data_IF_512851022240
#
_entry.id   IF_512851022240
#
_cell.length_a   1.000
_cell.length_b   1.000
_cell.length_c   1.000
_cell.angle_alpha   90.00
_cell.angle_beta   90.00
_cell.angle_gamma   90.00
#
_symmetry.space_group_name_H-M   'P 1'
#
loop_
_entity.id
_entity.type
_entity.pdbx_description
1 polymer ?
#
# COMPACT_ATOMS: atom_id res chain seq x y z
N UNK A 1 5.76 -15.03 21.88
CA UNK A 1 4.54 -14.20 21.30
C UNK A 1 5.19 -13.71 20.10
N UNK A 2 4.64 -14.26 18.62
CA UNK A 2 5.19 -13.84 17.71
C UNK A 2 3.72 -13.16 16.81
N UNK A 3 4.48 -11.77 16.09
CA UNK A 3 3.57 -10.88 15.09
C UNK A 3 3.66 -11.13 13.63
N UNK A 4 2.81 -11.55 13.20
CA UNK A 4 2.41 -11.81 11.50
C UNK A 4 1.30 -11.21 10.64
N UNK A 5 0.88 -9.96 11.65
CA UNK A 5 -0.03 -9.28 10.91
C UNK A 5 0.71 -8.05 10.18
N UNK A 6 2.09 -8.07 9.76
CA UNK A 6 2.16 -7.12 9.68
C UNK A 6 1.75 -6.24 7.86
N UNK A 7 1.27 -7.09 6.76
CA UNK A 7 0.62 -6.64 5.65
C UNK A 7 -0.79 -5.87 6.35
N UNK A 8 -1.61 -5.86 8.01
CA UNK A 8 -2.29 -5.07 8.25
C UNK A 8 -1.58 -3.40 8.69
N UNK A 9 -0.59 -4.02 9.84
CA UNK A 9 0.43 -2.72 10.05
C UNK A 9 1.56 -3.12 11.23
N UNK A 10 2.52 -2.88 10.65
CA UNK A 10 3.90 -3.43 12.02
C UNK A 10 3.39 -2.72 12.69
N UNK A 11 3.59 -4.18 14.01
CA UNK A 11 3.96 -3.98 15.62
C UNK A 11 5.13 -2.99 15.78
N UNK A 12 6.28 -4.06 15.43
CA UNK A 12 7.36 -3.00 15.77
C UNK A 12 8.01 -2.16 14.83
N UNK A 13 8.40 -1.11 15.12
CA UNK A 13 9.16 0.00 14.55
C UNK A 13 10.19 0.75 14.73
N UNK A 14 11.05 1.21 13.88
CA UNK A 14 12.47 1.45 14.86
C UNK A 14 12.61 2.40 15.43
N UNK A 15 13.31 2.08 16.70
CA UNK A 15 13.20 3.14 17.60
C UNK A 15 13.24 4.79 17.33
N UNK A 16 13.99 5.08 16.14
CA UNK A 16 14.10 6.51 15.54
C UNK A 16 12.77 7.25 15.58
N UNK A 17 11.83 6.07 15.30
CA UNK A 17 10.77 6.69 14.53
C UNK A 17 9.76 6.93 15.63
N UNK A 18 9.92 6.70 16.81
CA UNK A 18 9.09 6.79 18.08
C UNK A 18 9.62 7.98 18.39
N UNK A 19 10.95 8.20 18.52
CA UNK A 19 12.17 9.68 18.68
C UNK A 19 11.95 10.26 18.09
N UNK A 20 11.70 10.89 16.99
CA UNK A 20 11.17 11.51 16.03
C UNK A 20 9.74 12.44 16.54
N UNK A 21 9.35 11.45 16.20
CA UNK A 21 7.27 12.05 16.79
C UNK A 21 7.66 12.58 18.57
N UNK A 22 7.96 11.61 19.70
CA UNK A 22 8.31 12.33 20.87
C UNK A 22 9.39 14.03 20.46
N UNK A 23 10.12 13.88 19.55
CA UNK A 23 11.34 15.22 19.87
C UNK A 23 10.00 16.39 19.41
N UNK A 24 9.93 15.95 18.10
CA UNK A 24 8.43 17.37 17.71
C UNK A 24 7.83 18.11 18.83
N UNK A 25 6.89 16.67 19.42
CA UNK A 25 5.85 16.99 20.69
C UNK A 25 6.83 17.71 21.58
N UNK A 26 7.42 17.35 22.36
CA UNK A 26 8.18 17.25 23.71
C UNK A 26 8.72 18.95 23.08
N UNK A 27 9.73 19.01 21.76
CA UNK A 27 10.44 20.61 22.01
C UNK A 27 9.97 21.67 22.32
N UNK A 28 8.27 22.22 22.09
CA UNK A 28 8.05 23.13 22.59
C UNK A 28 8.12 24.59 21.27
N UNK A 29 9.15 24.38 20.10
CA UNK A 29 9.64 24.79 19.16
C UNK A 29 9.17 24.43 17.65
N UNK A 30 8.11 23.55 17.46
CA UNK A 30 7.23 23.15 16.13
C UNK A 30 6.43 23.50 16.26
N UNK A 31 5.67 24.57 14.91
CA UNK A 31 4.72 25.21 15.01
C UNK A 31 3.82 24.97 13.62
N UNK A 32 3.48 25.82 13.45
CA UNK A 32 1.93 25.44 12.38
C UNK A 32 3.21 25.55 11.04
N UNK A 33 3.15 24.44 9.95
CA UNK A 33 4.39 24.53 8.93
C UNK A 33 3.38 25.56 7.80
N UNK A 34 2.25 25.56 7.94
CA UNK A 34 1.46 26.43 6.47
C UNK A 34 1.94 28.04 6.58
N UNK A 35 2.18 28.74 7.75
CA UNK A 35 2.41 30.27 7.98
C UNK A 35 2.65 31.03 8.96
N UNK A 36 4.16 31.33 9.14
CA UNK A 36 4.79 31.90 10.04
C UNK A 36 6.65 32.45 9.43
N UNK A 37 6.62 33.35 9.59
CA UNK A 37 8.14 34.01 9.15
C UNK A 37 9.02 33.69 10.21
N UNK A 38 8.32 33.33 11.65
CA UNK A 38 9.17 33.04 12.81
C UNK A 38 9.49 31.18 12.80
N UNK A 39 10.44 31.30 13.96
CA UNK A 39 11.27 29.85 13.51
C UNK A 39 10.80 28.41 13.87
N UNK A 40 9.51 28.87 14.85
CA UNK A 40 8.96 27.41 14.88
C UNK A 40 7.75 27.13 13.64
N UNK A 41 7.07 28.14 12.78
CA UNK A 41 7.08 27.73 11.45
C UNK A 41 7.64 27.28 10.61
N UNK A 42 8.76 27.86 10.51
CA UNK A 42 9.89 27.82 9.47
C UNK A 42 10.45 26.01 9.75
N UNK A 43 10.73 25.97 11.27
CA UNK A 43 11.25 24.47 11.90
C UNK A 43 9.99 23.16 11.03
N UNK A 44 9.20 23.58 11.08
CA UNK A 44 7.61 22.57 10.84
C UNK A 44 8.03 22.75 9.47
N UNK A 45 7.70 23.63 8.78
CA UNK A 45 7.98 23.89 7.32
C UNK A 45 9.13 22.73 6.80
N UNK A 46 10.33 22.85 7.58
CA UNK A 46 11.33 22.17 6.98
C UNK A 46 11.52 20.80 7.37
N UNK A 47 10.74 20.20 8.39
CA UNK A 47 10.28 18.68 8.48
C UNK A 47 9.53 18.17 7.41
N UNK A 48 8.28 19.25 7.15
CA UNK A 48 7.37 18.59 6.23
C UNK A 48 8.35 18.06 4.81
N UNK A 49 8.97 19.46 4.47
CA UNK A 49 9.76 19.62 2.91
C UNK A 49 11.22 18.69 2.85
N UNK A 50 11.76 18.23 4.43
CA UNK A 50 12.55 17.27 4.17
C UNK A 50 11.80 15.96 3.97
N UNK A 51 10.65 15.34 4.58
CA UNK A 51 9.75 14.36 4.67
C UNK A 51 9.37 13.97 2.91
N UNK A 52 9.11 15.32 1.95
CA UNK A 52 8.75 15.41 1.09
C UNK A 52 9.80 14.65 -0.09
N UNK A 53 11.02 14.87 0.41
CA UNK A 53 12.43 14.92 -0.21
C UNK A 53 12.68 13.45 -0.49
N UNK A 54 12.77 13.16 1.15
CA UNK A 54 12.93 11.38 1.26
C UNK A 54 12.16 10.35 0.82
N UNK A 55 10.60 10.83 0.70
CA UNK A 55 9.87 10.11 -0.19
C UNK A 55 9.85 10.04 -1.46
N UNK A 56 10.05 11.12 -2.29
CA UNK A 56 11.07 11.30 -3.67
C UNK A 56 12.01 10.62 -4.19
N UNK A 57 13.14 10.74 -2.88
CA UNK A 57 14.19 9.29 -3.23
C UNK A 57 13.96 8.43 -2.59
N UNK A 58 13.30 7.72 -2.16
CA UNK A 58 12.66 6.52 -2.00
C UNK A 58 11.89 5.82 -3.15
N UNK A 59 11.24 6.53 -3.68
CA UNK A 59 10.52 6.59 -5.22
C UNK A 59 11.24 6.35 -6.22
N UNK A 60 12.45 7.08 -6.58
CA UNK A 60 13.28 7.30 -7.42
C UNK A 60 12.62 8.49 -8.62
N UNK A 61 12.12 9.88 -7.69
CA UNK A 61 11.22 10.63 -8.31
C UNK A 61 12.29 11.58 -8.97
N UNK A 62 11.80 11.73 -10.25
CA UNK A 62 12.43 13.48 -11.22
C UNK A 62 11.74 14.47 -10.35
N UNK A 63 11.91 15.44 -11.08
CA UNK A 63 11.26 16.71 -10.73
C UNK A 63 9.99 17.04 -11.16
N UNK A 64 9.40 16.19 -11.85
CA UNK A 64 8.13 15.86 -12.71
C UNK A 64 7.28 15.40 -11.46
N UNK A 65 7.37 15.53 -10.21
CA UNK A 65 6.94 14.46 -9.14
C UNK A 65 7.14 15.53 -8.09
N UNK A 66 5.68 15.66 -7.43
CA UNK A 66 5.69 16.13 -6.15
C UNK A 66 4.62 15.18 -5.06
N UNK A 67 4.94 15.44 -3.85
CA UNK A 67 4.68 14.82 -2.42
C UNK A 67 3.56 15.61 -1.92
N UNK A 68 2.28 14.78 -1.54
CA UNK A 68 1.10 15.70 -0.71
C UNK A 68 1.48 14.28 0.36
N UNK A 69 1.30 14.69 1.46
CA UNK A 69 0.55 13.85 2.66
C UNK A 69 -0.71 13.62 2.77
N UNK A 70 -1.28 12.47 3.13
CA UNK A 70 -2.61 11.79 3.85
C UNK A 70 -2.40 11.35 4.79
N UNK A 71 -3.77 10.92 5.85
CA UNK A 71 -3.91 10.53 6.52
C UNK A 71 -3.49 8.41 6.43
N UNK A 72 -3.73 8.76 5.47
CA UNK A 72 -3.33 6.75 4.83
C UNK A 72 -3.63 6.64 3.66
N UNK A 73 -3.48 5.37 2.98
CA UNK A 73 -3.55 5.18 1.74
C UNK A 73 -5.53 5.80 1.14
N UNK A 74 -6.03 4.94 1.90
CA UNK A 74 -7.78 4.87 1.34
C UNK A 74 -7.65 6.43 1.61
N UNK A 75 -7.58 7.78 2.41
CA UNK A 75 -7.72 8.71 2.21
C UNK A 75 -7.23 9.67 0.78
N UNK A 76 -5.72 8.91 0.35
CA UNK A 76 -5.03 9.54 -0.32
C UNK A 76 -5.78 9.21 -1.97
N UNK A 77 -6.49 7.83 -1.89
CA UNK A 77 -6.96 6.98 -3.40
C UNK A 77 -8.14 7.83 -3.11
N UNK A 78 -9.11 8.14 -2.43
CA UNK A 78 -10.13 8.69 -2.51
C UNK A 78 -10.01 10.30 -3.21
N UNK A 79 -8.85 10.51 -3.06
CA UNK A 79 -8.67 12.17 -3.05
C UNK A 79 -8.10 11.98 -4.81
N UNK A 80 -7.08 10.82 -5.29
CA UNK A 80 -6.93 10.60 -6.43
C UNK A 80 -7.88 10.32 -7.28
N UNK A 81 -8.71 9.53 -6.91
CA UNK A 81 -9.50 8.46 -7.74
C UNK A 81 -10.66 9.59 -7.96
N UNK A 82 -11.33 10.64 -7.10
CA UNK A 82 -12.07 11.15 -7.49
C UNK A 82 -12.14 12.52 -8.05
N UNK A 83 -10.71 12.70 -7.81
CA UNK A 83 -10.26 13.93 -8.31
C UNK A 83 -9.86 14.22 -9.91
N UNK A 84 -9.32 12.69 -10.15
CA UNK A 84 -9.12 12.30 -11.65
C UNK A 84 -9.97 11.91 -12.62
N UNK A 85 -10.57 11.08 -12.03
CA UNK A 85 -11.53 10.13 -13.08
C UNK A 85 -13.09 10.47 -12.99
N UNK A 86 -13.42 11.31 -13.98
CA UNK A 86 -14.73 11.82 -14.31
C UNK A 86 -15.63 11.21 -14.69
N UNK A 87 -17.31 11.23 -15.20
CA UNK A 87 -17.95 10.53 -15.66
C UNK A 87 -17.91 10.95 -16.89
N UNK A 88 -18.09 9.40 -17.77
CA UNK A 88 -17.59 9.37 -19.08
C UNK A 88 -16.72 8.50 -19.11
N UNK A 89 -15.26 8.89 -18.40
CA UNK A 89 -14.55 7.90 -18.20
C UNK A 89 -14.59 6.28 -17.86
N UNK A 90 -13.61 5.81 -18.72
CA UNK A 90 -13.23 4.54 -18.58
C UNK A 90 -11.96 3.98 -17.43
N UNK A 91 -12.06 2.86 -17.04
CA UNK A 91 -10.81 2.42 -15.89
C UNK A 91 -10.76 1.01 -16.40
N UNK A 92 -9.83 0.63 -16.16
CA UNK A 92 -9.08 -0.71 -16.68
C UNK A 92 -8.63 -0.97 -15.00
N UNK A 93 -8.73 -1.70 -14.67
CA UNK A 93 -8.82 -2.11 -12.73
C UNK A 93 -7.83 -3.66 -12.71
N UNK A 94 -7.96 -4.25 -11.87
CA UNK A 94 -7.73 -6.26 -11.64
C UNK A 94 -8.23 -6.63 -10.45
N UNK A 95 -8.72 -7.35 -10.62
CA UNK A 95 -9.44 -8.55 -9.30
C UNK A 95 -8.48 -8.65 -8.10
N UNK A 96 -7.27 -8.32 -7.88
CA UNK A 96 -6.43 -7.74 -6.91
C UNK A 96 -6.95 -6.65 -5.79
N UNK A 97 -7.67 -6.14 -5.99
CA UNK A 97 -7.69 -4.56 -5.79
C UNK A 97 -7.98 -4.90 -4.24
N UNK A 98 -8.19 -3.92 -3.34
CA UNK A 98 -8.01 -3.85 -2.10
C UNK A 98 -9.56 -2.79 -2.19
N UNK A 99 -10.22 -2.73 -1.06
CA UNK A 99 -11.37 -1.98 -0.88
C UNK A 99 -11.40 -0.47 -0.93
N UNK A 100 -10.05 0.10 -1.02
CA UNK A 100 -9.72 1.33 -0.74
C UNK A 100 -9.73 2.01 -1.99
N UNK A 101 -9.35 0.64 -3.07
CA UNK A 101 -9.78 1.29 -4.85
C UNK A 101 -11.49 0.97 -4.93
N UNK A 102 -11.89 -0.29 -4.57
CA UNK A 102 -12.41 -1.22 -5.53
C UNK A 102 -14.09 0.00 -4.80
N UNK A 103 -14.14 0.88 -3.55
CA UNK A 103 -15.13 1.24 -2.98
C UNK A 103 -15.37 2.82 -3.68
N UNK A 104 -14.17 3.75 -3.81
CA UNK A 104 -14.25 4.74 -4.51
C UNK A 104 -14.42 4.51 -6.17
N UNK A 105 -14.15 3.33 -6.87
CA UNK A 105 -14.56 3.21 -8.28
C UNK A 105 -15.67 3.13 -8.30
N UNK A 106 -16.35 1.97 -7.48
CA UNK A 106 -17.91 1.55 -7.45
C UNK A 106 -19.00 3.35 -7.27
N UNK A 107 -18.40 3.92 -6.39
CA UNK A 107 -19.10 5.41 -6.09
C UNK A 107 -19.18 6.37 -7.57
N UNK A 108 -17.58 5.76 -8.18
CA UNK A 108 -17.45 6.75 -9.80
C UNK A 108 -18.36 5.59 -10.83
N UNK A 109 -18.93 4.42 -10.61
CA UNK A 109 -19.18 3.94 -11.74
C UNK A 109 -20.39 4.50 -11.56
N UNK A 110 -21.34 4.16 -9.95
CA UNK A 110 -22.63 5.01 -10.48
C UNK A 110 -23.22 6.36 -10.46
N UNK A 111 -22.05 7.14 -10.80
CA UNK A 111 -21.34 8.54 -11.41
C UNK A 111 -21.69 8.59 -12.57
N UNK A 112 -21.24 6.80 -13.41
CA UNK A 112 -21.05 7.16 -15.36
C UNK A 112 -19.86 6.61 -15.61
N UNK A 113 -18.47 6.77 -14.70
CA UNK A 113 -17.73 5.83 -14.93
C UNK A 113 -17.58 4.56 -15.54
N UNK A 114 -17.19 3.97 -16.16
CA UNK A 114 -17.32 2.76 -16.94
C UNK A 114 -16.10 1.69 -16.44
N UNK A 115 -16.51 0.82 -15.26
CA UNK A 115 -15.15 -0.14 -15.34
C UNK A 115 -14.94 -1.85 -15.74
N UNK A 116 -13.60 -2.00 -15.89
CA UNK A 116 -13.26 -3.00 -16.75
C UNK A 116 -12.06 -3.81 -15.46
N UNK A 117 -12.49 -5.09 -15.40
CA UNK A 117 -11.48 -5.49 -14.81
C UNK A 117 -10.62 -6.99 -15.45
N UNK A 118 -9.32 -7.08 -15.44
CA UNK A 118 -8.22 -8.00 -15.61
C UNK A 118 -8.40 -8.80 -14.43
N UNK A 119 -9.25 -10.38 -14.85
CA UNK A 119 -9.62 -11.04 -14.03
C UNK A 119 -8.57 -11.81 -13.52
N UNK A 120 -8.25 -12.69 -11.94
CA UNK A 120 -7.26 -13.99 -12.11
C UNK A 120 -7.85 -15.13 -12.14
N UNK A 121 -6.54 -15.88 -12.92
CA UNK A 121 -6.96 -16.98 -12.68
C UNK A 121 -6.95 -18.20 -11.58
N UNK A 122 -7.94 -19.68 -11.45
CA UNK A 122 -7.98 -19.90 -10.64
C UNK A 122 -7.16 -20.93 -10.83
N UNK A 123 -6.38 -21.90 -10.01
CA UNK A 123 -6.45 -21.51 -8.63
C UNK A 123 -5.49 -20.57 -8.14
N UNK A 124 -4.37 -20.01 -9.11
CA UNK A 124 -3.26 -19.61 -8.33
C UNK A 124 -3.13 -18.10 -8.09
N UNK A 125 -4.61 -17.51 -8.64
CA UNK A 125 -4.74 -16.08 -8.40
C UNK A 125 -3.80 -14.82 -9.22
N UNK A 126 -2.66 -15.73 -10.37
CA UNK A 126 -2.35 -14.64 -11.34
C UNK A 126 -3.14 -13.95 -12.21
N UNK A 127 -2.54 -12.46 -12.57
CA UNK A 127 -3.59 -11.73 -13.01
C UNK A 127 -3.05 -12.53 -14.79
N UNK A 128 -4.64 -12.48 -15.69
CA UNK A 128 -4.84 -12.43 -17.01
C UNK A 128 -3.85 -11.25 -17.87
N UNK A 129 -2.69 -11.03 -17.90
CA UNK A 129 -2.34 -9.92 -18.20
C UNK A 129 -2.93 -9.77 -19.77
N UNK A 130 -3.04 -10.79 -20.65
CA UNK A 130 -3.25 -11.07 -22.36
C UNK A 130 -4.56 -10.49 -22.55
N UNK A 131 -5.26 -10.54 -21.36
CA UNK A 131 -6.71 -9.85 -21.49
C UNK A 131 -6.95 -8.11 -21.58
N UNK A 132 -6.01 -7.58 -21.24
CA UNK A 132 -5.98 -5.82 -21.31
C UNK A 132 -6.69 -5.60 -22.40
N UNK A 133 -6.15 -5.72 -23.80
CA UNK A 133 -6.29 -5.24 -24.88
C UNK A 133 -8.03 -5.41 -24.81
N UNK A 134 -8.51 -6.71 -25.27
CA UNK A 134 -10.01 -7.07 -24.96
C UNK A 134 -10.78 -6.05 -24.54
N UNK A 135 -10.18 -5.62 -22.78
CA UNK A 135 -10.88 -4.63 -21.81
C UNK A 135 -10.40 -3.26 -22.25
N UNK A 136 -9.85 -3.31 -23.55
CA UNK A 136 -9.95 -1.21 -23.74
C UNK A 136 -11.34 -1.09 -24.31
N UNK A 137 -11.99 0.27 -24.30
CA UNK A 137 -12.85 1.04 -24.96
C UNK A 137 -12.75 2.34 -25.31
N UNK A 138 -13.55 2.90 -26.22
CA UNK A 138 -12.93 4.24 -26.51
C UNK A 138 -12.98 5.14 -25.46
N UNK A 139 -13.64 5.09 -24.24
CA UNK A 139 -13.33 6.14 -23.33
C UNK A 139 -12.33 5.59 -21.81
N UNK A 140 -11.66 4.75 -22.11
CA UNK A 140 -11.08 4.33 -20.58
C UNK A 140 -9.44 5.22 -21.20
N UNK A 141 -9.37 5.79 -20.27
CA UNK A 141 -8.81 6.87 -19.52
C UNK A 141 -8.00 6.59 -18.86
N UNK A 142 -7.95 5.92 -17.62
CA UNK A 142 -7.27 4.83 -16.63
C UNK A 142 -6.76 4.24 -16.13
N UNK A 143 -5.68 3.69 -15.94
CA UNK A 143 -5.52 2.18 -15.37
C UNK A 143 -5.04 2.13 -13.67
N UNK A 144 -5.64 1.42 -13.10
CA UNK A 144 -5.56 1.75 -11.38
C UNK A 144 -5.17 0.51 -10.91
N UNK A 145 -4.20 -0.28 -10.37
CA UNK A 145 -3.84 -1.16 -9.83
C UNK A 145 -2.96 -1.02 -8.26
N UNK A 146 -3.34 -1.97 -7.83
CA UNK A 146 -2.19 -2.41 -6.61
C UNK A 146 -1.22 -2.70 -6.91
N UNK A 147 0.02 -2.16 -6.67
CA UNK A 147 1.68 -3.12 -7.08
C UNK A 147 1.69 -4.45 -6.25
N UNK A 148 0.99 -4.85 -5.18
CA UNK A 148 1.17 -6.45 -5.00
C UNK A 148 0.16 -6.56 -4.31
N UNK A 149 -0.73 -7.67 -4.32
CA UNK A 149 -1.98 -8.31 -3.65
C UNK A 149 -2.01 -8.55 -2.50
N UNK A 150 -2.42 -8.06 -1.12
CA UNK A 150 -2.29 -8.02 0.20
C UNK A 150 -3.18 -9.37 0.67
N UNK A 151 -3.67 -10.08 -0.57
CA UNK A 151 -3.75 -11.75 -0.36
C UNK A 151 -3.29 -12.52 -0.58
N UNK A 152 -2.42 -12.68 -1.87
CA UNK A 152 -1.19 -13.10 -1.87
C UNK A 152 0.10 -13.31 -2.07
N UNK A 153 0.35 -11.93 -1.93
CA UNK A 153 1.41 -11.20 -1.94
C UNK A 153 2.46 -11.45 -3.33
N UNK A 154 1.37 -11.56 -4.14
CA UNK A 154 2.09 -11.62 -5.45
C UNK A 154 2.12 -10.27 -6.17
N UNK A 155 3.25 -9.91 -6.99
CA UNK A 155 3.61 -8.28 -7.54
C UNK A 155 3.65 -8.63 -8.55
N UNK A 156 2.78 -7.40 -8.62
CA UNK A 156 2.01 -7.07 -10.15
C UNK A 156 3.03 -6.96 -11.34
N UNK A 157 3.34 -7.40 -12.53
CA UNK A 157 4.04 -6.88 -13.53
C UNK A 157 4.21 -5.66 -13.67
N UNK A 158 4.12 -4.27 -13.19
CA UNK A 158 4.87 -2.98 -13.49
C UNK A 158 5.16 -2.36 -14.63
N UNK A 159 6.53 -3.19 -15.33
CA UNK A 159 6.73 -2.73 -16.55
C UNK A 159 6.09 -2.86 -17.39
N UNK A 160 5.20 -4.29 -17.55
CA UNK A 160 3.89 -5.18 -18.50
C UNK A 160 2.63 -3.32 -18.71
N UNK A 161 3.01 -3.44 -17.16
CA UNK A 161 1.41 -2.23 -17.17
C UNK A 161 1.89 -1.22 -17.81
N UNK A 162 3.16 -0.43 -17.00
CA UNK A 162 3.87 0.77 -17.33
C UNK A 162 4.28 0.76 -19.32
N UNK A 163 4.34 0.03 -19.93
CA UNK A 163 4.09 -0.22 -21.50
C UNK A 163 2.93 -0.53 -22.00
N UNK A 164 2.31 -0.72 -21.43
CA UNK A 164 0.50 -1.01 -21.79
C UNK A 164 0.01 0.77 -21.66
N UNK A 165 -0.24 1.19 -20.43
CA UNK A 165 -0.14 2.66 -21.00
C UNK A 165 0.21 3.65 -21.34
N UNK A 166 1.70 3.79 -21.80
CA UNK A 166 2.10 4.22 -22.89
C UNK A 166 1.46 4.39 -24.16
N UNK A 167 1.76 2.85 -24.46
CA UNK A 167 0.96 2.72 -25.64
C UNK A 167 -0.60 2.96 -26.11
N UNK A 168 -1.12 2.71 -25.14
CA UNK A 168 -2.65 3.56 -25.37
C UNK A 168 -2.86 5.00 -24.73
N UNK A 169 -1.87 5.49 -24.27
CA UNK A 169 -2.19 6.81 -23.49
C UNK A 169 -2.86 6.88 -22.45
N UNK A 170 -2.94 5.82 -21.38
CA UNK A 170 -3.92 5.77 -20.53
C UNK A 170 -2.76 6.80 -19.11
N UNK A 171 -3.50 7.25 -18.19
CA UNK A 171 -2.93 7.88 -17.20
C UNK A 171 -2.88 6.38 -16.29
N UNK A 172 -1.80 6.18 -15.50
CA UNK A 172 -1.47 5.02 -14.26
C UNK A 172 -1.19 5.63 -13.23
N UNK A 173 -2.34 5.31 -12.15
CA UNK A 173 -2.45 4.84 -10.60
C UNK A 173 -2.17 3.70 -9.96
N UNK A 174 -1.25 3.93 -9.22
CA UNK A 174 -1.00 3.10 -8.60
C UNK A 174 -0.59 2.93 -6.98
N UNK A 175 -2.01 1.88 -6.40
CA UNK A 175 -1.38 1.63 -4.60
C UNK A 175 -0.22 0.35 -4.78
N UNK A 176 0.53 1.61 -3.80
CA UNK A 176 1.64 0.85 -3.61
C UNK A 176 2.02 0.62 -1.93
N UNK A 177 0.66 0.65 -1.21
CA UNK A 177 0.71 0.37 -0.43
C UNK A 177 0.96 -1.13 0.83
N UNK A 178 1.13 -2.11 0.14
CA UNK A 178 2.20 -3.52 0.01
C UNK A 178 3.71 -3.23 -0.38
N UNK A 179 3.70 -2.39 -0.93
CA UNK A 179 5.32 -2.29 -1.85
C UNK A 179 6.56 -1.48 -1.18
N UNK A 180 5.62 -0.04 -1.20
CA UNK A 180 6.39 0.90 -0.73
C UNK A 180 7.37 0.34 0.97
N UNK A 181 8.43 0.56 0.77
CA UNK A 181 9.59 0.13 1.82
C UNK A 181 9.78 -1.22 2.01
N UNK A 182 8.78 -2.63 1.05
CA UNK A 182 9.59 -3.77 0.95
C UNK A 182 9.85 -4.48 -0.18
N UNK A 183 10.18 -3.30 -1.16
CA UNK A 183 10.47 -4.05 -3.06
C UNK A 183 10.95 -2.63 -3.29
N UNK A 184 11.70 -2.38 -3.68
CA UNK A 184 11.54 -0.88 -5.07
C UNK A 184 10.58 -0.71 -5.76
N UNK A 185 10.29 0.47 -5.76
CA UNK A 185 9.38 1.26 -6.88
C UNK A 185 9.64 2.32 -7.56
N UNK A 186 10.98 1.75 -8.55
CA UNK A 186 10.77 2.86 -9.43
C UNK A 186 10.05 3.92 -10.63
N UNK A 187 9.90 5.44 -9.97
CA UNK A 187 8.92 5.69 -10.79
C UNK A 187 9.73 6.85 -11.48
N UNK A 188 11.20 6.76 -11.67
CA UNK A 188 12.07 8.27 -12.39
C UNK A 188 11.93 7.94 -13.93
N UNK A 189 11.10 6.76 -14.90
CA UNK A 189 10.60 6.91 -15.57
C UNK A 189 9.20 7.33 -16.15
N UNK A 190 8.88 8.43 -15.07
CA UNK A 190 7.53 9.08 -15.57
C UNK A 190 6.05 9.05 -16.16
N UNK A 191 6.27 7.62 -15.92
CA UNK A 191 4.82 6.90 -16.90
C UNK A 191 3.91 6.53 -15.42
N UNK A 192 4.50 6.80 -14.31
CA UNK A 192 3.25 6.44 -13.53
C UNK A 192 2.71 7.78 -12.84
N UNK A 193 1.72 8.09 -12.89
CA UNK A 193 0.84 9.36 -12.89
C UNK A 193 0.69 9.49 -11.57
N UNK A 194 0.15 8.55 -10.49
CA UNK A 194 0.50 8.83 -9.14
C UNK A 194 0.61 7.63 -8.99
N UNK A 195 1.27 7.23 -7.45
CA UNK A 195 1.67 6.32 -6.88
C UNK A 195 0.61 6.95 -5.27
N UNK A 196 -0.04 6.06 -4.69
CA UNK A 196 -0.40 6.19 -3.35
C UNK A 196 -0.02 4.77 -2.10
N UNK A 197 0.62 6.05 -0.59
CA UNK A 197 1.15 5.06 -0.15
C UNK A 197 0.47 5.24 1.10
N UNK A 198 0.64 4.18 2.12
CA UNK A 198 0.33 4.42 3.78
C UNK A 198 2.00 4.19 4.54
N UNK A 199 1.59 5.01 5.67
CA UNK A 199 3.11 4.95 6.34
C UNK A 199 3.14 3.90 7.36
N UNK A 200 2.12 3.41 8.03
CA UNK A 200 1.98 2.37 8.75
C UNK A 200 2.80 1.20 8.57
N UNK A 201 2.82 0.55 7.40
CA UNK A 201 3.42 -0.67 7.22
C UNK A 201 4.85 -0.31 6.76
N UNK A 202 5.41 -0.99 5.62
CA UNK A 202 6.98 -1.82 5.50
C UNK A 202 7.82 0.20 5.29
N UNK A 203 7.07 0.99 5.58
CA UNK A 203 7.54 2.27 5.52
C UNK A 203 7.91 2.77 7.04
N UNK A 204 7.51 1.96 7.89
CA UNK A 204 7.62 1.82 9.59
C UNK A 204 7.46 3.22 10.52
N UNK A 205 6.34 4.07 9.61
CA UNK A 205 6.02 5.29 10.24
C UNK A 205 4.42 5.14 11.03
N UNK A 206 4.26 5.97 12.08
CA UNK A 206 2.90 5.85 12.87
C UNK A 206 1.71 5.94 11.88
N UNK A 207 1.27 5.41 12.49
CA UNK A 207 -0.52 4.97 12.29
C UNK A 207 -0.93 6.46 11.91
N UNK A 208 -2.34 6.86 10.81
CA UNK A 208 -2.54 8.03 10.96
C UNK A 208 -1.12 8.84 9.91
N UNK A 209 -0.57 8.16 8.95
CA UNK A 209 0.55 8.52 7.58
C UNK A 209 -0.12 7.99 6.33
N UNK A 210 0.46 9.00 5.24
CA UNK A 210 0.17 8.23 4.32
C UNK A 210 0.78 9.45 2.99
N UNK A 211 0.52 9.00 2.09
CA UNK A 211 0.75 10.19 0.95
C UNK A 211 0.24 10.00 -0.56
N UNK A 212 0.61 10.66 -0.98
CA UNK A 212 0.28 10.55 -3.07
C UNK A 212 1.53 11.25 -3.29
N UNK A 213 1.87 10.38 -3.97
CA UNK A 213 3.39 10.49 -5.53
C UNK A 213 2.40 11.18 -6.33
N UNK A 214 2.56 12.45 -7.04
CA UNK A 214 1.94 12.31 -8.54
C UNK A 214 2.67 13.59 -9.55
N UNK A 215 2.28 13.46 -10.45
CA UNK A 215 2.89 14.21 -11.18
C UNK A 215 2.33 15.39 -11.28
N UNK A 216 3.44 16.62 -11.73
CA UNK A 216 2.48 18.54 -11.36
C UNK A 216 2.02 18.64 -12.45
N UNK A 217 2.17 17.76 -13.83
CA UNK A 217 1.39 17.91 -14.84
C UNK A 217 -0.30 17.16 -14.60
N UNK A 218 -0.33 16.70 -13.63
CA UNK A 218 -2.05 16.20 -13.48
C UNK A 218 -2.83 17.12 -12.84
N UNK A 219 -3.97 17.05 -13.99
CA UNK A 219 -5.31 17.86 -13.79
C UNK A 219 -5.98 17.40 -12.70
N UNK A 220 -5.96 17.66 -11.67
CA UNK A 220 -6.43 17.22 -10.30
C UNK A 220 -8.39 18.11 -9.91
N UNK A 221 -9.05 17.71 -9.86
CA UNK A 221 -10.19 18.53 -9.08
C UNK A 221 -10.28 18.29 -7.13
N UNK A 222 -10.06 19.30 -6.52
CA UNK A 222 -10.11 18.90 -5.22
C UNK A 222 -11.28 18.05 -4.98
N UNK A 223 -10.88 17.36 -4.34
CA UNK A 223 -12.38 16.24 -3.11
C UNK A 223 -12.02 17.03 -1.68
N UNK A 224 -11.21 17.48 -1.00
CA UNK A 224 -11.68 18.19 0.22
C UNK A 224 -10.82 19.37 -0.22
N UNK A 225 -11.69 20.27 0.28
CA UNK A 225 -11.53 22.21 0.27
C UNK A 225 -11.52 22.54 1.68
N UNK A 226 -10.66 23.80 2.05
CA UNK A 226 -10.12 23.91 3.39
C UNK A 226 -9.04 25.32 3.16
N UNK A 227 -8.78 25.58 4.29
CA UNK A 227 -7.74 26.48 4.46
C UNK A 227 -6.32 26.24 4.40
N UNK A 228 -5.78 26.29 3.19
CA UNK A 228 -4.49 25.98 2.71
C UNK A 228 -3.23 26.75 3.27
N UNK A 229 -3.62 28.10 3.97
CA UNK A 229 -3.26 29.18 4.32
C UNK A 229 -2.25 29.97 3.94
N UNK A 230 -2.36 29.96 2.30
CA UNK A 230 -1.80 31.23 1.88
C UNK A 230 -3.14 31.61 0.88
N UNK A 231 -4.37 31.43 0.39
CA UNK A 231 -5.18 31.80 -0.25
C UNK A 231 -6.41 32.30 0.35
N UNK A 232 -6.32 33.19 1.17
CA UNK A 232 -7.40 33.08 2.29
C UNK A 232 -8.78 33.96 1.57
N UNK A 233 -8.47 35.08 0.36
CA UNK A 233 -9.42 35.62 -0.42
C UNK A 233 -10.00 34.66 -1.71
N UNK A 234 -9.23 33.77 -1.62
CA UNK A 234 -9.74 32.48 -2.97
C UNK A 234 -11.22 32.04 -2.67
N UNK A 235 -12.18 32.02 -3.03
CA UNK A 235 -12.89 31.25 -3.02
C UNK A 235 -13.36 29.57 -3.20
N UNK A 236 -12.74 29.05 -4.44
CA UNK A 236 -12.10 27.76 -4.45
C UNK A 236 -10.39 27.32 -4.18
N UNK A 237 -10.70 25.86 -3.72
CA UNK A 237 -9.13 25.74 -3.43
C UNK A 237 -8.62 25.81 -4.41
N UNK A 238 -6.91 25.77 -4.21
CA UNK A 238 -5.86 25.40 -5.06
C UNK A 238 -5.81 24.09 -6.03
N UNK A 239 -6.15 24.48 -7.34
CA UNK A 239 -5.89 23.02 -8.12
C UNK A 239 -4.31 22.68 -8.19
N UNK A 240 -3.09 23.67 -8.05
CA UNK A 240 -2.01 23.28 -8.54
C UNK A 240 -1.57 22.15 -7.54
N UNK A 241 -0.47 21.15 -7.89
CA UNK A 241 0.28 19.85 -7.16
C UNK A 241 1.21 20.84 -6.58
N UNK A 242 1.28 20.40 -5.45
CA UNK A 242 0.74 19.32 -4.62
C UNK A 242 -0.52 20.33 -3.86
N UNK A 243 -0.90 21.69 -3.82
CA UNK A 243 -1.84 22.26 -2.69
C UNK A 243 -3.16 21.92 -2.99
N UNK A 244 -3.50 21.27 -4.11
CA UNK A 244 -5.02 20.59 -4.03
C UNK A 244 -5.32 19.48 -3.06
N UNK A 245 -4.14 18.73 -2.41
CA UNK A 245 -4.62 17.60 -1.68
C UNK A 245 -4.41 18.16 -0.04
N UNK A 246 -3.71 19.65 0.13
CA UNK A 246 -3.10 20.49 1.66
C UNK A 246 -4.01 21.13 1.84
N UNK A 247 -5.32 20.93 2.00
CA UNK A 247 -6.44 21.23 3.25
C UNK A 247 -6.13 21.18 4.38
N UNK A 248 -6.00 21.99 5.28
CA UNK A 248 -5.87 21.71 6.85
C UNK A 248 -4.23 22.20 7.37
N UNK A 249 -4.61 21.48 8.43
CA UNK A 249 -3.10 21.76 8.87
C UNK A 249 -2.15 20.31 9.04
N UNK A 250 -0.79 20.20 8.58
CA UNK A 250 -0.77 19.21 8.51
C UNK A 250 -0.44 18.33 10.20
N UNK A 251 0.25 16.89 9.63
CA UNK A 251 0.31 15.56 11.03
C UNK A 251 2.31 15.62 11.33
N UNK A 252 2.50 16.92 11.69
CA UNK A 252 3.65 17.16 11.50
C UNK A 252 4.88 16.52 12.24
N UNK A 253 4.03 15.90 13.33
CA UNK A 253 4.68 15.30 14.49
C UNK A 253 5.04 13.19 13.52
N UNK A 254 3.50 13.05 13.10
CA UNK A 254 3.44 11.74 12.19
C UNK A 254 4.61 11.94 11.08
N UNK A 255 4.62 12.82 10.47
CA UNK A 255 5.33 12.92 9.16
C UNK A 255 6.88 13.34 9.63
N UNK A 256 7.08 13.79 10.72
CA UNK A 256 8.85 13.28 11.11
C UNK A 256 9.00 12.04 11.60
N UNK A 257 7.86 11.43 12.40
CA UNK A 257 8.21 9.66 12.21
C UNK A 257 8.08 8.75 11.10
N UNK A 258 7.08 9.44 10.00
CA UNK A 258 6.96 8.23 8.62
C UNK A 258 8.73 8.66 8.07
N UNK A 259 9.17 10.37 8.23
CA UNK A 259 10.35 10.55 7.33
C UNK A 259 11.53 9.73 8.24
N UNK A 260 11.86 9.21 9.25
CA UNK A 260 12.49 8.69 10.12
C UNK A 260 12.81 7.29 9.84
N UNK A 261 11.33 6.30 9.36
CA UNK A 261 11.45 5.34 9.13
C UNK A 261 12.16 5.16 7.64
N UNK A 262 11.89 6.19 6.87
CA UNK A 262 12.05 5.91 5.25
C UNK A 262 13.66 6.51 5.22
N UNK A 263 14.38 7.22 6.29
CA UNK A 263 15.71 7.81 6.16
C UNK A 263 16.31 6.25 6.26
N UNK A 264 15.59 5.26 7.33
CA UNK A 264 16.61 3.93 7.85
C UNK A 264 16.39 3.07 6.31
N UNK A 265 15.05 2.88 5.38
CA UNK A 265 15.09 2.27 4.38
C UNK A 265 15.97 3.15 3.34
N UNK A 266 16.32 4.71 3.14
CA UNK A 266 17.25 5.22 2.13
C UNK A 266 18.74 4.44 2.74
N UNK A 267 19.30 4.54 3.60
CA UNK A 267 20.52 3.92 4.58
C UNK A 267 20.55 2.26 3.76
N UNK A 268 20.02 1.66 2.81
CA UNK A 268 20.20 0.69 1.71
C UNK A 268 19.26 -0.57 2.83
N UNK A 269 18.20 0.23 3.77
CA UNK A 269 16.90 -0.92 3.89
C UNK A 269 16.05 -1.65 2.64
N UNK A 270 15.79 -1.00 2.34
CA UNK A 270 14.97 -1.97 0.82
C UNK A 270 15.34 -3.21 0.30
N UNK A 271 16.47 -2.60 -0.36
CA UNK A 271 17.02 -4.27 -0.47
C UNK A 271 17.28 -5.36 0.22
N UNK A 272 17.67 -4.68 1.56
CA UNK A 272 17.96 -5.46 2.45
C UNK A 272 16.75 -6.46 3.30
N UNK A 273 15.33 -5.47 3.06
CA UNK A 273 14.43 -5.52 3.35
C UNK A 273 13.86 -7.04 2.63
N UNK A 274 14.13 -6.79 1.03
CA UNK A 274 13.70 -8.04 0.00
C UNK A 274 14.36 -9.26 0.29
N UNK A 275 15.43 -8.86 0.41
CA UNK A 275 16.65 -10.39 0.31
C UNK A 275 16.20 -10.76 1.83
N UNK A 276 15.71 -9.75 3.11
CA UNK A 276 15.48 -10.95 4.45
C UNK A 276 14.10 -11.55 4.15
N UNK A 277 13.01 -11.25 3.70
CA UNK A 277 11.86 -11.40 3.06
C UNK A 277 11.92 -12.80 1.89
N UNK A 278 12.72 -12.99 1.62
CA UNK A 278 12.88 -13.95 0.46
C UNK A 278 13.34 -15.05 1.25
N UNK A 279 14.82 -14.96 1.95
CA UNK A 279 15.31 -15.98 2.99
C UNK A 279 14.32 -16.43 3.72
N UNK A 280 13.24 -15.54 4.28
CA UNK A 280 12.23 -16.67 5.05
C UNK A 280 11.11 -17.21 4.27
N UNK A 281 11.00 -16.67 3.00
CA UNK A 281 9.99 -17.43 1.71
C UNK A 281 10.48 -18.60 1.94
N UNK A 282 11.65 -18.88 1.40
CA UNK A 282 12.42 -20.15 1.41
C UNK A 282 12.23 -20.63 2.89
N UNK A 283 11.97 -20.96 3.66
CA UNK A 283 12.15 -21.48 4.74
C UNK A 283 10.80 -21.69 5.26
N UNK A 284 9.68 -20.82 4.63
CA UNK A 284 8.35 -20.78 5.01
C UNK A 284 7.37 -21.78 3.81
N UNK A 285 7.73 -21.08 2.44
CA UNK A 285 6.69 -21.41 1.77
C UNK A 285 7.01 -22.90 1.10
N UNK A 286 7.83 -24.19 1.48
CA UNK A 286 8.05 -25.05 0.79
C UNK A 286 8.02 -26.41 1.96
N UNK A 287 8.39 -25.80 3.25
CA UNK A 287 7.93 -25.92 4.10
C UNK A 287 6.15 -26.59 4.70
N UNK A 288 5.94 -25.70 4.46
CA UNK A 288 4.14 -25.26 4.84
C UNK A 288 3.43 -25.71 3.33
N UNK A 289 3.75 -26.39 1.97
CA UNK A 289 3.53 -26.78 1.19
C UNK A 289 3.49 -28.09 1.21
N UNK A 290 4.74 -28.52 2.15
CA UNK A 290 4.66 -30.07 2.35
C UNK A 290 3.98 -30.88 3.45
N UNK A 291 3.02 -29.93 4.37
CA UNK A 291 2.03 -30.18 5.06
C UNK A 291 0.89 -30.58 3.98
N UNK A 292 0.25 -31.87 4.72
CA UNK A 292 -1.09 -32.50 3.84
C UNK A 292 -1.93 -31.74 4.57
N UNK A 293 -3.19 -31.34 3.74
CA UNK A 293 -4.11 -30.29 4.26
C UNK A 293 -4.34 -29.24 4.27
N UNK A 294 -2.93 -28.67 3.99
CA UNK A 294 -2.79 -27.11 3.98
C UNK A 294 -3.06 -26.83 2.20
N UNK A 295 -3.37 -25.57 2.02
CA UNK A 295 -3.43 -24.77 0.42
C UNK A 295 -2.43 -23.67 1.07
N UNK A 296 -1.77 -23.11 0.26
CA UNK A 296 -1.32 -22.04 0.44
C UNK A 296 -1.76 -21.42 -0.85
N UNK A 297 -2.07 -20.14 -0.89
CA UNK A 297 -2.63 -19.03 -2.16
C UNK A 297 -1.46 -18.19 -2.82
N UNK A 298 -1.26 -18.18 -4.16
CA UNK A 298 -0.73 -17.62 -5.13
C UNK A 298 0.35 -17.94 -5.98
N UNK A 299 1.03 -17.05 -6.41
CA UNK A 299 1.80 -17.85 -7.62
C UNK A 299 3.59 -17.51 -6.71
N UNK A 300 4.11 -18.88 -6.27
CA UNK A 300 5.45 -18.58 -5.98
C UNK A 300 6.75 -18.86 -6.92
N UNK A 301 6.80 -18.89 -8.18
CA UNK A 301 7.23 -18.54 -9.34
C UNK A 301 7.70 -17.23 -9.38
N UNK A 302 6.73 -16.06 -9.25
CA UNK A 302 6.99 -14.88 -9.85
C UNK A 302 7.68 -13.90 -8.25
N UNK A 303 7.70 -12.50 -8.53
CA UNK A 303 8.23 -11.63 -7.50
C UNK A 303 7.14 -11.63 -6.39
N UNK A 304 7.48 -11.63 -5.46
CA UNK A 304 6.69 -11.20 -4.24
C UNK A 304 6.84 -10.54 -2.73
N UNK A 305 5.94 -9.80 -1.91
CA UNK A 305 6.55 -9.46 -0.85
C UNK A 305 6.14 -10.56 0.53
N UNK A 306 6.24 -10.12 1.58
CA UNK A 306 6.08 -10.96 2.57
C UNK A 306 4.92 -11.29 3.34
N UNK A 307 3.96 -11.85 2.21
CA UNK A 307 2.39 -11.96 2.78
C UNK A 307 1.88 -13.75 2.27
N UNK A 308 1.51 -14.22 2.84
CA UNK A 308 1.18 -15.36 2.91
C UNK A 308 -0.30 -15.87 3.35
N UNK A 309 -0.98 -16.21 2.39
CA UNK A 309 -2.65 -16.84 3.17
C UNK A 309 -2.61 -17.91 2.53
N UNK A 310 -3.59 -18.93 3.44
CA UNK A 310 -3.32 -20.48 3.68
C UNK A 310 -4.65 -20.67 4.11
N UNK A 311 -4.92 -22.03 4.11
CA UNK A 311 -6.05 -22.55 4.86
C UNK A 311 -5.92 -24.20 5.11
N UNK A 312 -6.89 -24.46 6.13
CA UNK A 312 -6.62 -26.10 6.73
C UNK A 312 -7.49 -26.44 6.51
N UNK A 313 -7.20 -27.73 5.49
CA UNK A 313 -8.51 -28.42 5.00
C UNK A 313 -10.25 -27.36 4.95
N UNK A 314 -11.23 -27.62 5.01
CA UNK A 314 -12.31 -27.08 5.42
C UNK A 314 -12.57 -25.87 6.66
N UNK A 315 -11.55 -26.07 7.32
CA UNK A 315 -11.34 -25.21 8.52
C UNK A 315 -11.79 -23.66 8.29
N UNK A 316 -12.58 -22.71 9.39
CA UNK A 316 -12.73 -21.18 8.79
C UNK A 316 -11.53 -20.72 9.23
N UNK A 317 -11.34 -19.82 9.06
CA UNK A 317 -10.09 -18.86 9.38
C UNK A 317 -10.05 -18.65 10.41
N UNK A 318 -10.95 -17.89 10.90
CA UNK A 318 -11.14 -17.30 11.71
C UNK A 318 -10.98 -18.13 13.48
N UNK A 319 -11.15 -19.74 13.04
CA UNK A 319 -10.83 -20.76 14.05
C UNK A 319 -9.60 -21.06 14.21
N UNK A 320 -8.85 -21.10 13.17
CA UNK A 320 -7.26 -21.65 12.82
C UNK A 320 -6.52 -20.48 13.51
N UNK A 321 -6.82 -19.49 13.27
CA UNK A 321 -6.24 -17.59 13.63
C UNK A 321 -6.19 -18.03 15.00
N UNK A 322 -7.36 -18.54 15.89
CA UNK A 322 -7.59 -18.02 16.82
C UNK A 322 -7.01 -19.29 17.74
N UNK A 323 -7.11 -20.35 17.12
CA UNK A 323 -6.06 -21.57 17.77
C UNK A 323 -4.73 -20.86 17.83
N UNK A 324 -3.72 -20.33 16.74
CA UNK A 324 -2.89 -19.80 16.37
C UNK A 324 -2.37 -18.64 17.90
N UNK A 325 -3.29 -18.35 17.96
CA UNK A 325 -3.33 -17.35 18.81
C UNK A 325 -3.27 -17.79 20.73
N UNK A 326 -4.40 -18.49 20.85
CA UNK A 326 -4.69 -18.83 22.19
C UNK A 326 -3.28 -19.87 22.84
N UNK A 327 -2.86 -20.66 21.23
CA UNK A 327 -2.25 -21.86 21.54
C UNK A 327 -0.59 -21.49 21.93
N UNK A 328 -0.06 -20.78 20.17
CA UNK A 328 0.76 -20.79 19.92
C UNK A 328 1.55 -19.36 19.74
N UNK A 329 0.44 -18.51 20.57
CA UNK A 329 0.71 -16.47 20.92
C UNK A 329 1.22 -16.62 19.23
N UNK A 330 0.27 -16.42 18.14
CA UNK A 330 0.91 -16.12 16.93
C UNK A 330 0.11 -15.22 16.09
N UNK A 331 0.05 -13.93 16.55
CA UNK A 331 -0.79 -13.18 15.83
C UNK A 331 -0.96 -13.16 14.48
N UNK A 332 -2.27 -13.59 13.84
CA UNK A 332 -2.25 -13.55 12.30
C UNK A 332 -3.75 -12.82 12.65
N UNK A 333 -3.88 -12.54 10.90
CA UNK A 333 -5.54 -12.55 10.59
C UNK A 333 -6.03 -12.98 9.41
N UNK A 334 -7.23 -13.56 10.05
CA UNK A 334 -8.23 -14.62 9.43
C UNK A 334 -9.16 -13.64 8.73
N UNK A 335 -10.07 -14.67 7.80
CA UNK A 335 -10.86 -13.76 6.16
C UNK A 335 -10.73 -13.13 5.31
N UNK A 336 -11.04 -12.08 4.85
CA UNK A 336 -11.46 -11.58 3.67
C UNK A 336 -10.09 -10.30 2.97
N UNK A 337 -9.62 -10.11 4.30
CA UNK A 337 -8.76 -8.74 4.17
C UNK A 337 -8.61 -7.65 2.97
N UNK A 338 -10.10 -7.29 3.06
CA UNK A 338 -10.70 -6.19 2.32
C UNK A 338 -10.24 -6.17 0.93
N UNK A 339 -10.16 -7.54 -0.20
CA UNK A 339 -9.72 -7.51 -1.03
C UNK A 339 -10.67 -8.84 -1.93
N UNK A 340 -12.33 -8.66 -1.58
CA UNK A 340 -13.23 -9.66 -2.11
C UNK A 340 -12.96 -10.19 -3.40
N UNK A 341 -12.80 -9.49 -4.41
CA UNK A 341 -12.75 -10.02 -5.63
C UNK A 341 -11.77 -11.35 -5.94
N UNK A 342 -10.30 -11.19 -5.72
CA UNK A 342 -9.57 -12.03 -5.72
C UNK A 342 -9.52 -13.70 -4.30
N UNK A 343 -10.24 -13.61 -3.85
CA UNK A 343 -11.05 -14.21 -2.40
C UNK A 343 -12.22 -15.09 -3.92
N UNK A 344 -12.78 -14.25 -4.30
CA UNK A 344 -13.98 -14.84 -5.27
C UNK A 344 -13.19 -15.85 -6.52
N UNK A 345 -11.83 -15.30 -7.52
CA UNK A 345 -11.14 -16.01 -7.79
C UNK A 345 -10.19 -17.06 -7.51
N UNK A 346 -10.20 -17.19 -6.06
CA UNK A 346 -9.51 -18.06 -5.61
C UNK A 346 -10.38 -19.10 -4.91
N UNK A 347 -11.47 -18.93 -4.59
CA UNK A 347 -12.34 -19.70 -4.16
C UNK A 347 -12.65 -19.89 -2.72
N UNK A 348 -12.17 -18.79 -2.04
CA UNK A 348 -12.25 -18.74 -0.30
C UNK A 348 -13.01 -17.20 0.38
N UNK A 349 -14.13 -17.33 -0.75
CA UNK A 349 -15.01 -16.27 -0.73
C UNK A 349 -16.13 -16.88 0.56
N UNK A 350 -16.26 -18.00 1.15
CA UNK A 350 -16.48 -18.48 1.82
C UNK A 350 -16.01 -18.90 3.84
N UNK A 351 -15.30 -18.92 3.29
CA UNK A 351 -13.64 -19.86 4.51
C UNK A 351 -13.12 -18.56 5.06
N UNK A 352 -12.39 -17.26 3.74
CA UNK A 352 -11.46 -16.59 3.88
C UNK A 352 -9.95 -17.08 3.81
N UNK A 353 -9.03 -16.58 4.32
CA UNK A 353 -8.09 -17.05 4.96
C UNK A 353 -7.25 -16.88 6.18
N UNK A 354 -6.30 -17.49 6.65
CA UNK A 354 -5.38 -17.42 7.26
C UNK A 354 -4.39 -16.73 6.63
N UNK A 355 -4.02 -15.33 7.26
CA UNK A 355 -3.03 -14.41 6.76
C UNK A 355 -1.66 -14.48 7.41
N UNK A 356 -0.31 -14.84 7.00
CA UNK A 356 0.96 -14.49 7.64
C UNK A 356 1.06 -13.36 6.89
N UNK A 357 2.10 -12.35 7.45
CA UNK A 357 2.96 -11.16 6.77
C UNK A 357 3.72 -10.88 7.62
N UNK A 358 5.29 -11.04 6.86
CA UNK A 358 6.66 -10.97 7.59
C UNK A 358 6.96 -9.45 7.42
N UNK A 359 8.14 -8.84 8.34
CA UNK A 359 8.60 -7.87 8.09
C UNK A 359 10.21 -8.01 8.38
N UNK A 360 10.82 -6.78 8.42
CA UNK A 360 12.10 -6.66 8.77
C UNK A 360 12.92 -7.30 9.86
N UNK A 361 11.76 -7.06 11.13
CA UNK A 361 12.02 -8.00 12.22
C UNK A 361 11.23 -8.84 12.33
N UNK A 362 11.23 -10.05 11.62
CA UNK A 362 10.41 -11.26 11.72
C UNK A 362 11.58 -12.27 11.21
N UNK A 363 11.71 -13.00 12.31
CA UNK A 363 13.27 -14.00 12.34
C UNK A 363 13.16 -15.20 11.58
N UNK A 364 13.85 -15.76 11.24
CA UNK A 364 13.72 -17.50 11.28
C UNK A 364 12.93 -18.22 12.08
N UNK A 365 13.46 -18.19 13.12
CA UNK A 365 13.02 -18.65 14.50
C UNK A 365 11.46 -18.61 14.54
N UNK A 366 11.22 -17.40 14.49
CA UNK A 366 9.39 -17.05 14.49
C UNK A 366 8.86 -17.72 13.13
N UNK A 367 9.29 -17.89 11.98
CA UNK A 367 8.95 -18.77 11.21
C UNK A 367 8.82 -20.32 11.47
N UNK A 368 10.05 -20.77 11.63
CA UNK A 368 10.12 -21.80 11.99
C UNK A 368 9.20 -22.63 12.99
N UNK A 369 8.84 -21.81 14.01
CA UNK A 369 7.77 -21.96 14.96
C UNK A 369 6.54 -21.90 14.58
N UNK A 370 6.08 -20.67 13.57
CA UNK A 370 4.63 -21.24 12.47
C UNK A 370 4.54 -22.08 11.85
N UNK A 371 6.07 -22.80 11.12
CA UNK A 371 5.30 -24.07 10.60
C UNK A 371 5.24 -25.44 11.61
N UNK A 372 5.78 -25.28 12.43
CA UNK A 372 5.67 -26.12 13.87
C UNK A 372 4.39 -26.18 14.09
N UNK A 373 3.96 -24.78 14.68
CA UNK A 373 2.13 -25.19 14.70
C UNK A 373 1.33 -25.32 13.79
N UNK A 374 1.44 -25.11 12.57
CA UNK A 374 0.56 -25.53 11.29
C UNK A 374 0.24 -27.00 11.05
N UNK A 375 1.68 -27.83 11.25
CA UNK A 375 1.69 -28.90 11.31
C UNK A 375 1.08 -29.35 12.32
N UNK A 376 0.96 -29.04 13.67
CA UNK A 376 0.09 -29.09 14.72
C UNK A 376 -1.20 -29.49 14.47
N UNK A 377 -1.78 -28.26 13.70
CA UNK A 377 -2.90 -27.90 13.90
C UNK A 377 -3.49 -28.89 13.09
N UNK A 378 -2.71 -28.60 11.68
CA UNK A 378 -3.24 -29.73 10.17
C UNK A 378 -3.73 -31.53 11.02
N UNK A 379 -3.11 -31.74 12.04
CA UNK A 379 -3.01 -32.98 12.26
C UNK A 379 -4.19 -33.28 12.89
N UNK A 380 -5.06 -32.26 13.55
CA UNK A 380 -6.21 -32.20 14.69
C UNK A 380 -7.26 -32.53 13.67
#
# INVERSE_FOLDING_TARGET
MYYFDNAATTAQKPEAVAQAVYNVLSSGTVGNPSRGAHGYALKAYGIVLQAKDDVKALFHCGPEYDVAFTHNSTAALNMVLKGLIHPGDGVLTTSWEHNAVLRPLYQLEAQGVSLAFIASDSPGGALQYDTMEERLTPRTKWFVCNHASNVTGNVLDLPRIKAFCQRHHLGLIVDVSQTAGAIDVDLSDGIVTVACFTGHKSLYGPGGTGGIVIRRDAAVTPYITGGDGVHSFEREQPSAVPGVFEAGTANVAGIAGLDAGIKQLLDGGVAAAAVHQEALAQIFVPAVQAIPGIRLYGDFSGPRVGVYSLNIGDAESAVVSDILWQTYQMATRPAYHCAPLIHQALGTAVQGTVRFSFSQFTTADAVRAAVRALRAIAAM
#
